data_IF_011599112485
#
_entry.id   IF_011599112485
#
_cell.length_a   1.000
_cell.length_b   1.000
_cell.length_c   1.000
_cell.angle_alpha   90.00
_cell.angle_beta   90.00
_cell.angle_gamma   90.00
#
_symmetry.space_group_name_H-M   'P 1'
#
loop_
_entity.id
_entity.type
_entity.pdbx_description
1 polymer ?
#
# COMPACT_ATOMS: atom_id res chain seq x y z
N UNK A 1 6.55 -20.66 -9.39
CA UNK A 1 7.79 -20.00 -8.25
C UNK A 1 9.23 -19.63 -9.55
N UNK A 2 9.73 -20.22 -10.41
CA UNK A 2 10.33 -19.64 -11.15
C UNK A 2 10.43 -18.59 -11.79
N UNK A 3 9.37 -18.46 -12.47
CA UNK A 3 8.67 -17.31 -13.23
C UNK A 3 9.08 -16.29 -12.40
N UNK A 4 8.16 -16.07 -11.11
CA UNK A 4 8.56 -14.73 -10.23
C UNK A 4 10.16 -14.74 -9.65
N UNK A 5 10.74 -15.52 -9.79
CA UNK A 5 12.38 -15.86 -8.93
C UNK A 5 13.10 -14.94 -10.18
N UNK A 6 13.04 -14.85 -11.41
CA UNK A 6 13.83 -14.73 -12.96
C UNK A 6 13.17 -13.05 -13.14
N UNK A 7 11.56 -12.58 -12.84
CA UNK A 7 10.97 -11.25 -12.81
C UNK A 7 11.37 -10.54 -11.64
N UNK A 8 12.22 -10.67 -10.38
CA UNK A 8 11.81 -10.14 -9.68
C UNK A 8 13.78 -10.20 -9.05
N UNK A 9 14.61 -10.06 -9.54
CA UNK A 9 16.13 -10.66 -9.11
C UNK A 9 16.39 -9.31 -8.33
N UNK A 10 16.05 -8.06 -8.58
CA UNK A 10 16.24 -7.39 -7.82
C UNK A 10 15.77 -7.27 -6.33
N UNK A 11 14.53 -7.59 -6.61
CA UNK A 11 13.89 -7.25 -4.81
C UNK A 11 14.84 -8.70 -3.82
N UNK A 12 14.91 -10.00 -4.83
CA UNK A 12 15.64 -11.05 -4.16
C UNK A 12 16.90 -10.66 -3.49
N UNK A 13 17.80 -9.85 -4.84
CA UNK A 13 19.02 -9.50 -4.43
C UNK A 13 19.15 -8.51 -2.77
N UNK A 14 18.20 -7.89 -2.93
CA UNK A 14 18.19 -7.10 -2.35
C UNK A 14 17.58 -7.82 -0.97
N UNK A 15 16.74 -8.38 -0.95
CA UNK A 15 16.29 -9.31 0.71
C UNK A 15 17.81 -9.70 1.22
N UNK A 16 18.24 -10.94 0.21
CA UNK A 16 19.49 -11.16 0.44
C UNK A 16 20.44 -10.52 1.01
N UNK A 17 20.60 -9.32 0.46
CA UNK A 17 21.73 -8.29 1.11
C UNK A 17 21.57 -7.33 2.36
N UNK A 18 19.85 -7.84 2.82
CA UNK A 18 19.02 -7.49 3.89
C UNK A 18 19.76 -8.49 4.98
N UNK A 19 19.47 -9.91 4.85
CA UNK A 19 19.87 -10.53 5.93
C UNK A 19 20.99 -10.69 6.01
N UNK A 20 22.36 -10.49 5.03
CA UNK A 20 23.38 -10.95 5.38
C UNK A 20 24.03 -9.66 6.17
N UNK A 21 23.41 -8.21 6.16
CA UNK A 21 23.48 -7.51 6.83
C UNK A 21 24.24 -7.05 8.09
N UNK A 22 25.15 -6.27 8.43
CA UNK A 22 25.83 -6.48 9.74
C UNK A 22 25.13 -5.35 11.08
N UNK A 23 25.13 -5.75 11.66
CA UNK A 23 24.37 -5.16 13.14
C UNK A 23 23.98 -3.59 13.21
N UNK A 24 25.49 -3.12 12.68
CA UNK A 24 25.81 -1.38 12.32
C UNK A 24 25.33 -1.08 11.39
N UNK A 25 25.10 -2.12 10.39
CA UNK A 25 24.44 -1.50 9.11
C UNK A 25 22.90 -1.43 9.40
N UNK A 26 22.46 -2.35 10.11
CA UNK A 26 20.69 -2.63 10.61
C UNK A 26 20.79 -1.29 11.43
N UNK A 27 21.55 -1.05 12.35
CA UNK A 27 21.24 0.35 12.97
C UNK A 27 21.56 1.41 12.30
N UNK A 28 22.72 1.80 11.19
CA UNK A 28 22.68 3.35 10.32
C UNK A 28 21.36 3.35 9.68
N UNK A 29 20.42 1.75 9.50
CA UNK A 29 19.53 1.99 8.37
C UNK A 29 18.27 2.71 9.26
N UNK A 30 18.35 2.05 10.97
CA UNK A 30 17.76 2.37 11.93
C UNK A 30 17.50 3.92 11.82
N UNK A 31 18.85 4.99 12.61
CA UNK A 31 18.86 5.87 12.14
C UNK A 31 18.39 6.78 11.45
N UNK A 32 18.28 6.44 10.28
CA UNK A 32 16.99 7.12 9.18
C UNK A 32 15.64 7.42 9.45
N UNK A 33 15.31 6.99 10.36
CA UNK A 33 14.42 7.56 10.94
C UNK A 33 14.08 7.95 12.14
N UNK A 34 15.45 7.30 13.06
CA UNK A 34 15.46 7.48 14.58
C UNK A 34 16.83 8.28 14.39
N UNK A 35 17.05 9.61 14.74
CA UNK A 35 18.48 9.79 14.20
C UNK A 35 19.33 10.35 15.55
N UNK A 36 18.63 9.88 16.74
CA UNK A 36 19.42 10.11 18.10
C UNK A 36 19.20 8.55 18.29
N UNK A 37 19.07 7.58 17.92
CA UNK A 37 19.19 6.46 18.12
C UNK A 37 20.55 6.23 18.91
N UNK A 38 20.59 5.44 20.57
CA UNK A 38 21.76 5.12 20.86
C UNK A 38 21.58 3.39 20.87
N UNK A 39 22.70 2.69 20.27
CA UNK A 39 22.90 1.39 20.26
C UNK A 39 22.90 0.89 21.45
N UNK A 40 22.83 1.42 22.73
CA UNK A 40 22.92 1.06 23.98
C UNK A 40 21.57 0.74 24.60
N UNK A 41 20.34 1.25 24.03
CA UNK A 41 18.59 1.53 24.34
C UNK A 41 18.41 0.36 23.72
N UNK A 42 18.82 -0.27 22.74
CA UNK A 42 17.95 -1.18 21.43
C UNK A 42 18.85 -2.30 21.64
N UNK A 43 17.73 -3.50 21.22
CA UNK A 43 18.51 -4.84 21.22
C UNK A 43 16.97 -5.57 20.30
N UNK A 44 17.70 -6.34 19.43
CA UNK A 44 17.20 -6.53 18.16
C UNK A 44 15.97 -8.08 19.04
N UNK A 45 15.05 -7.94 18.35
CA UNK A 45 13.93 -9.04 18.47
C UNK A 45 13.71 -9.58 17.14
N UNK A 46 13.08 -11.10 16.96
CA UNK A 46 12.91 -11.55 16.25
C UNK A 46 11.48 -11.61 15.83
N UNK A 47 11.40 -10.42 14.52
CA UNK A 47 9.32 -10.07 13.86
C UNK A 47 9.03 -11.54 13.10
N UNK A 48 9.46 -12.81 13.28
CA UNK A 48 8.44 -13.56 12.98
C UNK A 48 9.26 -13.68 10.67
N UNK A 49 8.17 -14.71 10.34
CA UNK A 49 8.41 -14.63 9.09
C UNK A 49 7.32 -14.44 8.47
N UNK A 50 7.70 -13.68 7.54
CA UNK A 50 6.25 -12.79 6.65
C UNK A 50 6.27 -13.81 4.81
N UNK A 51 5.24 -13.97 4.50
CA UNK A 51 5.21 -14.94 3.15
C UNK A 51 4.66 -13.58 2.44
N UNK A 52 5.01 -13.77 1.21
CA UNK A 52 4.51 -12.80 0.33
C UNK A 52 3.31 -13.50 -0.73
N UNK A 53 1.98 -13.57 -1.04
CA UNK A 53 1.53 -14.02 -1.82
C UNK A 53 1.67 -13.83 -3.41
N UNK A 54 1.62 -15.06 -4.28
CA UNK A 54 2.06 -15.30 -5.75
C UNK A 54 0.61 -15.71 -6.08
N UNK A 55 0.16 -14.87 -7.17
CA UNK A 55 -0.60 -15.43 -8.00
C UNK A 55 -0.27 -15.65 -9.60
N UNK A 56 -1.21 -16.35 -10.36
CA UNK A 56 -1.36 -16.89 -11.60
C UNK A 56 -1.94 -15.63 -12.43
N UNK A 57 -1.09 -14.65 -13.64
CA UNK A 57 -1.01 -14.57 -14.45
C UNK A 57 -1.20 -15.21 -15.85
N UNK A 58 -2.36 -15.20 -16.84
CA UNK A 58 -2.57 -15.64 -18.03
C UNK A 58 -0.95 -15.59 -18.37
N UNK A 59 -0.77 -14.43 -19.07
CA UNK A 59 0.64 -14.15 -19.90
C UNK A 59 1.78 -14.60 -18.82
N UNK A 60 2.08 -13.73 -18.09
CA UNK A 60 3.07 -14.15 -17.52
C UNK A 60 3.57 -15.52 -16.35
N UNK A 61 2.54 -15.80 -16.21
CA UNK A 61 2.71 -16.93 -15.30
C UNK A 61 2.42 -16.43 -13.95
N UNK A 62 3.66 -17.47 -12.90
CA UNK A 62 3.48 -16.59 -11.46
C UNK A 62 3.87 -14.99 -11.37
N UNK A 63 3.10 -14.12 -10.73
CA UNK A 63 3.54 -12.67 -10.34
C UNK A 63 3.34 -13.19 -8.72
N UNK A 64 4.43 -12.23 -8.36
CA UNK A 64 4.05 -11.36 -6.82
C UNK A 64 3.09 -10.48 -7.03
N UNK A 65 1.77 -10.57 -5.92
CA UNK A 65 0.80 -10.15 -5.92
C UNK A 65 1.73 -8.75 -4.65
N UNK A 66 1.45 -7.33 -4.60
CA UNK A 66 1.54 -6.15 -4.15
C UNK A 66 0.65 -5.57 -3.70
N UNK A 67 0.67 -5.39 -2.29
CA UNK A 67 -0.51 -4.79 -1.82
C UNK A 67 -1.35 -5.65 -1.09
N UNK A 68 -2.64 -4.72 -0.66
CA UNK A 68 -4.10 -5.90 -0.32
C UNK A 68 -4.80 -5.95 -1.83
N UNK A 69 -5.28 -6.54 -1.60
CA UNK A 69 -6.50 -7.07 -2.95
C UNK A 69 -7.59 -7.31 -2.17
N UNK A 70 -9.02 -6.36 -2.94
CA UNK A 70 -10.16 -6.89 -2.93
C UNK A 70 -10.71 -8.16 -3.38
N UNK A 71 -11.17 -9.31 -2.78
CA UNK A 71 -11.64 -10.20 -3.54
C UNK A 71 -13.19 -10.00 -2.78
N UNK A 72 -14.01 -10.09 -3.97
CA UNK A 72 -15.64 -10.39 -3.74
C UNK A 72 -16.24 -11.48 -4.04
N UNK A 73 -16.76 -11.87 -3.66
CA UNK A 73 -18.10 -13.32 -4.51
C UNK A 73 -18.49 -12.08 -5.77
N UNK A 74 -19.11 -13.15 -6.66
CA UNK A 74 -19.79 -12.15 -7.48
C UNK A 74 -21.28 -11.81 -7.33
N UNK A 75 -21.93 -12.41 -6.40
CA UNK A 75 -23.14 -11.59 -5.83
C UNK A 75 -23.09 -10.54 -4.83
N UNK A 76 -21.69 -10.10 -4.33
CA UNK A 76 -21.53 -8.75 -3.28
C UNK A 76 -21.42 -9.56 -1.98
N UNK A 77 -22.06 -10.80 -1.72
CA UNK A 77 -22.46 -11.19 -0.03
C UNK A 77 -20.97 -11.23 0.78
N UNK A 78 -20.16 -11.48 0.28
CA UNK A 78 -18.76 -11.46 1.09
C UNK A 78 -17.86 -10.49 0.35
N UNK A 79 -16.97 -10.22 0.90
CA UNK A 79 -15.61 -9.58 0.35
C UNK A 79 -14.57 -10.01 1.55
N UNK A 80 -13.60 -10.09 1.10
CA UNK A 80 -12.32 -10.65 1.54
C UNK A 80 -11.15 -9.40 1.17
N UNK A 81 -10.12 -8.93 2.32
CA UNK A 81 -8.74 -8.66 2.08
C UNK A 81 -7.71 -9.16 2.19
N UNK A 82 -6.86 -9.50 0.75
CA UNK A 82 -5.91 -10.58 0.22
C UNK A 82 -4.70 -9.67 0.13
N UNK A 83 -3.75 -10.20 1.34
CA UNK A 83 -2.43 -9.28 0.87
C UNK A 83 -2.38 -8.26 2.62
N UNK A 84 -1.38 -7.76 2.25
CA UNK A 84 -0.41 -7.15 3.91
C UNK A 84 -1.67 -6.14 4.02
N UNK A 85 -1.83 -6.03 5.56
CA UNK A 85 -3.17 -5.13 6.50
C UNK A 85 -2.92 -3.76 5.75
N UNK A 86 -3.91 -3.23 5.39
CA UNK A 86 -4.32 -2.04 4.63
C UNK A 86 -3.60 -0.90 5.69
N UNK A 87 -2.34 0.06 5.59
CA UNK A 87 -2.13 1.27 6.18
C UNK A 87 -3.29 2.28 6.05
N UNK A 88 -3.03 3.44 6.67
CA UNK A 88 -4.22 5.13 6.79
C UNK A 88 -3.78 5.23 5.53
N UNK A 89 -3.26 5.24 4.87
CA UNK A 89 -3.03 5.33 3.07
C UNK A 89 -3.66 4.83 1.75
N UNK A 90 -3.99 3.88 2.29
CA UNK A 90 -4.77 2.31 1.34
C UNK A 90 -5.95 2.20 1.93
N UNK A 91 -6.09 2.55 3.15
CA UNK A 91 -7.76 2.23 3.41
C UNK A 91 -8.62 2.47 2.64
N UNK A 92 -8.69 3.86 2.63
CA UNK A 92 -9.72 4.73 1.82
C UNK A 92 -9.96 4.31 0.65
N UNK A 93 -9.25 3.79 -0.31
CA UNK A 93 -9.40 3.36 -2.05
C UNK A 93 -9.91 1.87 -2.02
N UNK A 94 -9.13 0.95 -1.03
CA UNK A 94 -9.95 -0.48 -0.93
C UNK A 94 -11.05 -0.33 -0.70
N UNK A 95 -11.43 0.48 0.77
CA UNK A 95 -13.31 0.62 0.84
C UNK A 95 -14.05 1.28 -0.22
N UNK A 96 -13.35 2.07 -0.66
CA UNK A 96 -14.32 2.67 -1.65
C UNK A 96 -14.25 1.28 -2.99
N UNK A 97 -13.59 1.02 -3.49
CA UNK A 97 -13.03 -0.97 -4.01
C UNK A 97 -14.64 -1.35 -3.65
N UNK A 98 -14.24 -1.58 -2.22
CA UNK A 98 -15.76 -2.59 -1.59
C UNK A 98 -16.82 -2.33 -1.99
N UNK A 99 -17.04 -1.24 -2.00
CA UNK A 99 -18.52 -0.48 -1.81
C UNK A 99 -18.77 -0.28 -3.33
N UNK A 100 -18.12 -0.36 -4.43
CA UNK A 100 -18.44 -0.68 -5.84
C UNK A 100 -18.64 -1.31 -6.50
N UNK A 101 -17.92 -2.84 -5.56
CA UNK A 101 -18.02 -4.21 -6.03
C UNK A 101 -19.42 -4.48 -5.28
N UNK A 102 -19.61 -4.09 -3.53
CA UNK A 102 -20.23 -4.93 -3.14
C UNK A 102 -21.91 -4.47 -3.13
N UNK A 103 -21.70 -2.97 -3.22
CA UNK A 103 -23.00 -2.56 -3.38
C UNK A 103 -23.18 -1.73 -4.61
N UNK A 104 -23.30 -1.95 -6.30
CA UNK A 104 -23.63 -1.51 -7.45
C UNK A 104 -24.67 -0.70 -7.28
N UNK A 105 -25.83 -1.36 -6.95
CA UNK A 105 -26.99 -0.69 -6.85
C UNK A 105 -26.86 0.23 -6.01
N UNK A 106 -26.68 0.63 -4.85
CA UNK A 106 -26.28 1.98 -3.88
C UNK A 106 -25.53 2.97 -3.70
N UNK A 107 -24.49 2.97 -4.65
CA UNK A 107 -23.23 2.96 -5.21
C UNK A 107 -23.72 4.84 -5.91
N UNK A 108 -24.29 4.67 -6.73
CA UNK A 108 -25.33 6.07 -7.23
C UNK A 108 -25.61 7.13 -6.23
N UNK A 109 -26.38 6.48 -5.45
CA UNK A 109 -27.31 7.10 -4.15
C UNK A 109 -25.88 7.62 -3.22
N UNK A 110 -24.71 6.95 -3.07
CA UNK A 110 -23.65 7.77 -2.11
C UNK A 110 -22.63 8.06 -2.89
N UNK A 111 -23.09 8.80 -4.46
CA UNK A 111 -22.06 9.86 -4.92
C UNK A 111 -21.96 10.92 -4.44
N UNK A 112 -22.92 11.35 -3.56
CA UNK A 112 -23.01 12.96 -3.53
C UNK A 112 -22.56 12.62 -2.22
N UNK A 113 -22.74 12.47 -0.96
CA UNK A 113 -21.97 12.41 0.27
C UNK A 113 -20.66 11.90 0.24
N UNK A 114 -20.08 10.66 -0.69
CA UNK A 114 -19.17 10.47 -0.94
C UNK A 114 -17.91 11.47 -1.43
N UNK A 115 -18.29 12.26 -2.42
CA UNK A 115 -17.63 13.98 -3.02
C UNK A 115 -17.71 14.86 -2.15
N UNK A 116 -18.53 15.08 -1.33
CA UNK A 116 -18.49 15.84 -0.33
C UNK A 116 -17.26 15.20 1.01
N UNK A 117 -16.77 14.25 1.34
CA UNK A 117 -16.10 14.03 2.14
C UNK A 117 -14.44 13.61 0.93
N UNK A 118 -15.07 13.36 -0.22
CA UNK A 118 -13.70 13.18 -0.78
C UNK A 118 -13.60 13.87 -2.56
N UNK A 119 -13.44 15.28 -2.40
CA UNK A 119 -13.65 15.65 -3.51
C UNK A 119 -13.64 15.68 -5.13
N UNK A 120 -12.48 14.85 -4.93
CA UNK A 120 -11.78 14.35 -6.21
C UNK A 120 -12.32 12.54 -6.40
N UNK A 121 -13.40 12.28 -5.76
CA UNK A 121 -14.06 11.13 -5.79
C UNK A 121 -14.05 10.78 -7.66
N UNK A 122 -13.78 9.70 -8.01
CA UNK A 122 -14.14 8.86 -9.47
C UNK A 122 -12.76 9.81 -9.87
N UNK A 123 -11.71 10.84 -9.78
CA UNK A 123 -11.06 11.28 -10.58
C UNK A 123 -9.53 10.66 -10.29
N UNK A 124 -8.25 10.38 -11.19
CA UNK A 124 -7.06 10.01 -11.02
C UNK A 124 -6.66 11.22 -10.40
N UNK A 125 -6.14 12.51 -9.03
CA UNK A 125 -5.37 13.26 -9.16
C UNK A 125 -3.93 13.62 -9.76
N UNK A 126 -3.11 12.36 -9.92
CA UNK A 126 -1.86 12.15 -10.56
C UNK A 126 -2.12 12.13 -11.78
N UNK A 127 -3.43 12.03 -12.67
CA UNK A 127 -3.34 12.14 -14.11
C UNK A 127 -3.33 13.51 -14.81
N UNK A 128 -3.97 14.49 -13.47
CA UNK A 128 -3.60 16.00 -13.93
C UNK A 128 -2.62 16.98 -13.00
N UNK A 129 -1.46 17.18 -13.92
CA UNK A 129 -0.51 18.04 -13.24
C UNK A 129 -0.66 19.24 -12.81
N UNK A 130 -1.64 20.16 -13.02
CA UNK A 130 -1.94 21.25 -13.10
C UNK A 130 -2.87 20.76 -11.59
N UNK A 131 -3.52 20.22 -11.57
CA UNK A 131 -4.40 20.01 -10.05
C UNK A 131 -3.52 19.81 -9.06
N UNK A 132 -2.59 18.83 -9.35
CA UNK A 132 -1.72 18.00 -8.13
C UNK A 132 -1.47 19.23 -7.18
N UNK A 133 -0.31 19.99 -7.49
CA UNK A 133 -0.02 20.75 -6.71
C UNK A 133 -1.30 22.04 -5.82
N UNK A 134 -2.15 22.49 -6.29
CA UNK A 134 -3.65 22.85 -6.14
C UNK A 134 -4.05 22.03 -4.73
N UNK A 135 -4.22 20.52 -4.92
CA UNK A 135 -4.63 19.64 -4.15
C UNK A 135 -4.27 19.77 -2.11
N UNK A 136 -2.78 19.43 -3.37
CA UNK A 136 -1.36 19.49 -2.21
C UNK A 136 -1.68 20.72 -1.40
N UNK A 137 -1.34 21.63 -1.90
CA UNK A 137 -1.76 23.28 -1.09
C UNK A 137 -2.91 23.50 -0.64
N UNK A 138 -4.43 22.82 -0.70
CA UNK A 138 -5.16 23.19 0.02
C UNK A 138 -5.60 22.02 1.06
N UNK A 139 -4.58 20.87 0.93
CA UNK A 139 -5.31 19.55 2.08
C UNK A 139 -3.63 20.24 3.17
N UNK A 140 -3.05 20.58 2.75
CA UNK A 140 -1.31 21.55 3.89
C UNK A 140 -1.88 22.22 4.58
N UNK A 141 -2.85 23.58 3.84
CA UNK A 141 -3.24 24.35 4.65
C UNK A 141 -4.90 24.09 5.91
N UNK A 142 -5.37 22.92 5.24
CA UNK A 142 -6.55 22.01 6.48
C UNK A 142 -5.83 21.64 7.29
N UNK A 143 -4.26 21.12 7.31
CA UNK A 143 -3.73 20.16 7.95
C UNK A 143 -2.62 20.55 8.53
N UNK A 144 -2.79 22.34 8.62
CA UNK A 144 -1.55 23.23 8.98
C UNK A 144 -0.25 22.93 8.89
N UNK A 145 0.08 22.10 7.75
CA UNK A 145 1.19 21.80 7.22
C UNK A 145 2.19 22.56 6.71
N UNK A 146 3.30 23.23 6.93
CA UNK A 146 3.80 24.04 6.10
C UNK A 146 4.71 23.45 5.25
N UNK A 147 4.49 23.97 3.17
CA UNK A 147 4.81 23.03 2.68
C UNK A 147 5.91 23.86 1.67
#
# INVERSE_FOLDING_TARGET
MLAVAKDNLSLIKYLVSQLIASKEKKFDALREFMPTADPKDWYQVTAGQRVQVMKKDAKKGGVLQFGTEVVAAADGSIAGLLGASPGASTAVPIMLDVLERCFPDRIAGWKKPLTRMIPNYGTLVASDPKKTPKIIQETAEVLELQH
#
